data_IF_503124133437
#
_entry.id   IF_503124133437
#
_cell.length_a   1.000
_cell.length_b   1.000
_cell.length_c   1.000
_cell.angle_alpha   90.00
_cell.angle_beta   90.00
_cell.angle_gamma   90.00
#
_symmetry.space_group_name_H-M   'P 1'
#
loop_
_entity.id
_entity.type
_entity.pdbx_description
1 polymer ?
#
# COMPACT_ATOMS: atom_id res chain seq x y z
N UNK A 1 -1.21 9.14 3.58
CA UNK A 1 -0.95 10.50 4.01
C UNK A 1 0.21 11.04 2.58
N UNK A 2 -0.11 11.89 1.80
CA UNK A 2 0.98 12.26 0.83
C UNK A 2 2.13 13.43 1.74
N UNK A 3 3.35 12.86 0.96
CA UNK A 3 4.32 13.94 1.33
C UNK A 3 4.53 15.23 1.18
N UNK A 4 3.62 15.39 0.07
CA UNK A 4 4.02 16.87 -0.59
C UNK A 4 2.75 17.59 0.82
N UNK A 5 1.85 17.28 1.55
CA UNK A 5 1.35 17.85 2.39
C UNK A 5 2.00 17.85 3.75
N UNK A 6 2.76 16.80 4.35
CA UNK A 6 3.60 17.30 5.43
C UNK A 6 4.62 18.27 4.91
N UNK A 7 5.57 18.72 3.41
CA UNK A 7 6.59 19.18 3.46
C UNK A 7 6.28 20.99 3.82
N UNK A 8 4.71 21.36 3.69
CA UNK A 8 4.16 22.55 3.86
C UNK A 8 4.12 22.98 5.47
N UNK A 9 3.90 22.21 5.89
CA UNK A 9 3.74 22.10 7.88
C UNK A 9 5.25 23.22 8.70
N UNK A 10 4.64 23.57 9.35
CA UNK A 10 5.55 24.30 10.04
C UNK A 10 6.39 23.46 11.03
N UNK A 11 7.66 24.20 10.79
CA UNK A 11 9.08 23.18 11.92
C UNK A 11 7.99 22.29 13.28
N UNK A 12 7.32 23.20 13.95
CA UNK A 12 7.16 22.61 15.30
C UNK A 12 5.83 21.63 14.89
N UNK A 13 4.80 21.74 14.68
CA UNK A 13 3.65 20.65 13.72
C UNK A 13 4.47 19.46 13.07
N UNK A 14 5.71 19.86 11.97
CA UNK A 14 6.16 18.87 11.46
C UNK A 14 6.78 18.12 12.26
N UNK A 15 7.75 18.90 13.60
CA UNK A 15 8.13 17.49 14.40
C UNK A 15 7.03 16.86 15.57
N UNK A 16 6.16 17.89 16.08
CA UNK A 16 4.87 16.75 16.82
C UNK A 16 4.55 15.79 16.12
N UNK A 17 4.42 15.91 14.45
CA UNK A 17 3.99 14.78 13.76
C UNK A 17 4.96 13.58 13.07
N UNK A 18 6.06 13.94 12.91
CA UNK A 18 7.20 12.97 12.72
C UNK A 18 7.91 12.56 13.32
N UNK A 19 8.17 13.49 14.91
CA UNK A 19 9.19 12.99 15.85
C UNK A 19 11.04 13.40 15.72
N UNK A 20 10.71 13.94 14.32
CA UNK A 20 12.33 14.46 13.65
C UNK A 20 11.80 16.05 13.17
N UNK A 21 13.32 16.89 13.80
CA UNK A 21 13.40 18.30 13.34
C UNK A 21 13.47 18.29 11.37
N UNK A 22 12.90 19.17 11.10
CA UNK A 22 12.61 19.22 9.66
C UNK A 22 13.99 19.35 8.20
N UNK A 23 15.15 20.13 9.43
CA UNK A 23 16.65 19.86 8.86
C UNK A 23 16.93 18.33 9.02
N UNK A 24 16.81 17.70 10.02
CA UNK A 24 17.81 16.45 9.97
C UNK A 24 16.74 15.66 9.31
N UNK A 25 15.18 15.91 8.81
CA UNK A 25 14.76 14.74 8.05
C UNK A 25 14.97 15.43 6.12
N UNK A 26 15.25 16.44 6.38
CA UNK A 26 15.84 16.66 4.93
C UNK A 26 17.31 16.38 4.62
N UNK A 27 17.77 16.03 5.50
CA UNK A 27 19.42 15.39 5.54
C UNK A 27 19.29 13.61 5.59
N UNK A 28 18.42 13.47 6.03
CA UNK A 28 17.89 12.09 5.92
C UNK A 28 17.27 11.86 4.63
N UNK A 29 16.38 12.30 3.75
CA UNK A 29 15.97 12.47 2.36
C UNK A 29 17.12 12.21 1.32
N UNK A 30 17.91 12.96 1.68
CA UNK A 30 19.08 13.32 0.57
C UNK A 30 19.82 12.25 0.92
N UNK A 31 20.61 11.57 2.05
CA UNK A 31 21.16 10.66 2.00
C UNK A 31 20.04 9.23 1.15
N UNK A 32 19.00 9.37 1.74
CA UNK A 32 17.82 7.95 0.85
C UNK A 32 17.84 8.03 -1.29
N UNK A 33 18.12 9.77 -1.16
CA UNK A 33 17.50 10.03 -2.85
C UNK A 33 19.18 9.64 -3.05
N UNK A 34 20.36 10.15 -3.23
CA UNK A 34 21.68 9.67 -3.24
C UNK A 34 22.33 8.12 -3.00
N UNK A 35 21.47 7.49 -2.16
CA UNK A 35 21.49 5.96 -2.06
C UNK A 35 20.59 4.93 -2.88
N UNK A 36 19.41 5.43 -3.61
CA UNK A 36 18.59 5.11 -4.74
C UNK A 36 19.07 5.48 -6.04
N UNK A 37 19.85 6.63 -5.91
CA UNK A 37 20.21 7.02 -7.28
C UNK A 37 22.00 6.06 -7.26
N UNK A 38 22.40 6.09 -6.58
CA UNK A 38 23.47 4.84 -6.53
C UNK A 38 22.87 3.21 -6.95
N UNK A 39 22.30 3.32 -6.35
CA UNK A 39 21.04 1.58 -7.28
C UNK A 39 21.05 1.71 -7.84
N UNK A 40 20.61 2.98 -8.08
CA UNK A 40 19.81 2.74 -10.00
C UNK A 40 20.80 3.40 -11.22
N UNK A 41 22.07 3.70 -10.55
CA UNK A 41 22.77 3.42 -11.88
C UNK A 41 23.95 2.79 -12.13
N UNK A 42 23.84 2.21 -11.00
CA UNK A 42 25.07 0.71 -10.84
C UNK A 42 23.73 -0.43 -11.39
N UNK A 43 22.54 0.06 -12.26
CA UNK A 43 21.78 -0.86 -13.14
C UNK A 43 21.76 -0.94 -14.72
N UNK A 44 22.66 -1.54 -15.34
CA UNK A 44 22.76 -1.05 -16.81
C UNK A 44 21.29 -0.92 -17.26
N UNK A 45 20.48 -1.05 -16.82
CA UNK A 45 18.79 -1.19 -17.58
C UNK A 45 18.39 -0.26 -16.37
N UNK A 46 17.65 1.05 -17.35
CA UNK A 46 16.48 1.34 -15.93
C UNK A 46 15.50 0.78 -15.72
N UNK A 47 15.38 0.70 -14.08
CA UNK A 47 14.59 -0.54 -13.71
C UNK A 47 13.13 0.21 -13.81
N UNK A 48 12.25 0.21 -14.93
CA UNK A 48 11.23 0.89 -15.41
C UNK A 48 9.90 0.18 -14.59
N UNK A 49 10.23 -0.46 -13.58
CA UNK A 49 8.91 -1.18 -12.99
C UNK A 49 9.14 0.16 -11.31
N UNK A 50 7.75 -0.08 -11.04
CA UNK A 50 7.46 0.93 -9.94
C UNK A 50 7.65 -0.55 -8.52
N UNK A 51 7.73 -0.23 -7.27
CA UNK A 51 7.41 -0.60 -6.36
C UNK A 51 6.04 -1.26 -6.30
N UNK A 52 5.13 -2.48 -5.61
CA UNK A 52 4.30 -2.65 -5.21
C UNK A 52 3.82 -2.98 -4.33
N UNK A 53 3.05 -2.25 -3.51
CA UNK A 53 3.10 -2.16 -2.05
C UNK A 53 1.84 -3.03 -1.61
N UNK A 54 1.66 -4.15 -0.89
CA UNK A 54 0.44 -4.66 -0.08
C UNK A 54 0.32 -3.87 1.54
N UNK A 55 -0.36 -3.23 1.54
CA UNK A 55 -0.58 -2.67 2.79
C UNK A 55 -2.20 -2.87 3.57
N UNK A 56 -2.26 -3.75 4.82
CA UNK A 56 -3.55 -4.11 5.46
C UNK A 56 -3.87 -3.04 6.67
N UNK A 57 -5.22 -2.29 6.57
CA UNK A 57 -5.36 -1.53 7.33
C UNK A 57 -6.56 -1.91 8.34
N UNK A 58 -6.67 -1.35 9.36
CA UNK A 58 -7.55 -1.82 10.05
C UNK A 58 -8.76 -0.89 9.92
N UNK A 59 -10.17 -1.05 9.48
CA UNK A 59 -10.83 -0.16 9.19
C UNK A 59 -11.33 0.75 10.18
N UNK A 60 -11.42 0.45 11.25
CA UNK A 60 -12.08 1.57 12.09
C UNK A 60 -10.82 2.64 13.05
N UNK A 61 -9.74 2.40 13.16
CA UNK A 61 -9.21 3.22 13.87
C UNK A 61 -8.06 3.28 12.84
N UNK A 62 -7.32 2.84 11.62
CA UNK A 62 -6.86 3.46 10.26
C UNK A 62 -5.45 2.87 10.47
N UNK A 63 -5.36 1.98 11.48
CA UNK A 63 -4.13 1.90 11.56
C UNK A 63 -3.43 0.47 11.02
N UNK A 64 -2.48 1.16 10.66
CA UNK A 64 -1.57 -0.03 9.47
C UNK A 64 -1.04 -1.19 10.29
N UNK A 65 -1.80 -2.32 10.22
CA UNK A 65 -1.62 -3.39 10.36
C UNK A 65 0.07 -4.07 9.86
N UNK A 66 -0.48 -4.40 8.66
CA UNK A 66 0.57 -5.08 8.12
C UNK A 66 1.41 -4.01 6.99
N UNK A 67 2.68 -4.19 6.26
CA UNK A 67 3.06 -3.82 4.71
C UNK A 67 3.90 -4.49 4.22
N UNK A 68 3.86 -5.55 3.43
CA UNK A 68 4.50 -6.33 2.52
C UNK A 68 4.94 -5.29 0.71
N UNK A 69 6.49 -5.28 0.40
CA UNK A 69 6.62 -4.48 -0.54
C UNK A 69 7.24 -5.68 -1.61
N UNK A 70 6.95 -5.49 -2.99
CA UNK A 70 7.46 -6.19 -4.41
C UNK A 70 7.82 -5.42 -5.54
N UNK A 71 8.65 -5.97 -6.31
CA UNK A 71 8.95 -5.29 -7.93
C UNK A 71 7.44 -5.26 -8.34
N UNK A 72 7.11 -4.41 -9.19
CA UNK A 72 6.00 -4.11 -9.75
C UNK A 72 5.37 -5.29 -11.37
N UNK A 73 6.36 -6.28 -11.58
CA UNK A 73 6.36 -7.05 -12.19
C UNK A 73 5.13 -8.27 -11.44
N UNK A 74 4.97 -8.21 -10.25
CA UNK A 74 4.28 -9.17 -9.54
C UNK A 74 2.60 -8.72 -9.73
N UNK A 75 2.18 -9.87 -9.85
CA UNK A 75 0.46 -9.56 -9.30
C UNK A 75 0.58 -9.57 -7.73
N UNK A 76 -0.79 -8.59 -7.74
CA UNK A 76 -1.30 -8.13 -6.37
C UNK A 76 -1.83 -9.37 -5.58
N UNK A 77 -2.29 -10.46 -6.32
CA UNK A 77 -2.68 -12.07 -5.26
C UNK A 77 -1.57 -12.43 -5.43
N UNK A 78 -0.65 -13.10 -6.26
CA UNK A 78 0.78 -13.23 -5.42
C UNK A 78 1.73 -12.80 -5.16
N UNK A 79 1.59 -11.35 -4.93
CA UNK A 79 2.23 -11.00 -3.50
C UNK A 79 1.63 -10.95 -2.09
N UNK A 80 0.47 -10.98 -2.10
CA UNK A 80 -0.67 -11.51 -0.75
C UNK A 80 -0.19 -12.75 -0.62
N UNK A 81 -0.36 -14.04 -1.70
CA UNK A 81 0.25 -14.99 -1.29
C UNK A 81 1.57 -15.30 -0.88
N UNK A 82 2.59 -14.47 -0.89
CA UNK A 82 3.82 -14.57 -0.61
C UNK A 82 4.12 -13.93 0.58
N UNK A 83 3.19 -12.94 1.06
CA UNK A 83 3.30 -12.74 2.51
C UNK A 83 2.99 -12.86 3.43
N UNK A 84 2.45 -14.29 3.04
CA UNK A 84 1.75 -15.28 4.46
C UNK A 84 1.25 -14.52 5.47
N UNK A 85 0.48 -13.88 5.32
CA UNK A 85 -0.56 -12.37 6.11
C UNK A 85 -1.22 -13.45 6.73
N UNK A 86 -1.91 -14.01 7.53
CA UNK A 86 -2.76 -14.67 8.82
C UNK A 86 -3.43 -13.80 9.14
N UNK A 87 -4.69 -14.10 8.37
CA UNK A 87 -6.05 -13.08 8.83
C UNK A 87 -6.75 -14.50 9.90
N UNK A 88 -7.07 -13.65 10.96
CA UNK A 88 -8.12 -14.64 11.97
C UNK A 88 -9.34 -14.74 11.05
N UNK A 89 -9.69 -16.15 10.84
CA UNK A 89 -11.08 -16.65 10.46
C UNK A 89 -12.29 -15.97 10.49
N UNK A 90 -12.07 -15.56 12.25
CA UNK A 90 -13.41 -14.67 12.57
C UNK A 90 -13.44 -13.06 11.97
N UNK A 91 -12.23 -12.46 11.66
CA UNK A 91 -12.07 -10.91 11.39
C UNK A 91 -12.78 -10.94 9.89
N UNK A 92 -13.43 -9.96 9.52
CA UNK A 92 -13.58 -10.13 7.91
C UNK A 92 -13.06 -8.90 7.34
N UNK A 93 -12.38 -9.79 6.05
CA UNK A 93 -11.53 -9.37 4.97
C UNK A 93 -12.05 -8.55 4.28
N UNK A 94 -12.14 -6.49 3.82
CA UNK A 94 -12.26 -6.21 2.84
C UNK A 94 -11.37 -6.04 1.89
N UNK A 95 -11.97 -6.68 0.62
CA UNK A 95 -10.50 -6.56 -0.30
C UNK A 95 -10.82 -5.88 -1.85
N UNK A 96 -10.05 -5.65 -2.65
CA UNK A 96 -10.15 -4.80 -3.99
C UNK A 96 -10.47 -5.72 -5.47
N UNK A 97 -11.10 -5.73 -6.13
CA UNK A 97 -11.43 -7.19 -7.10
C UNK A 97 -10.20 -7.59 -7.59
N UNK A 98 -9.17 -7.06 -7.64
CA UNK A 98 -7.97 -7.95 -7.98
C UNK A 98 -7.59 -9.10 -7.08
N UNK A 99 -8.38 -9.50 -5.96
CA UNK A 99 -8.08 -10.79 -4.72
C UNK A 99 -9.31 -11.57 -5.63
N UNK A 100 -9.87 -11.62 -6.26
CA UNK A 100 -10.54 -12.80 -6.80
C UNK A 100 -10.36 -14.09 -6.00
N UNK A 101 -11.03 -14.38 -5.56
CA UNK A 101 -10.46 -16.44 -5.00
C UNK A 101 -9.61 -15.93 -3.71
N UNK A 102 -9.85 -14.99 -2.94
CA UNK A 102 -9.36 -14.84 -1.83
C UNK A 102 -10.27 -15.72 -0.60
N UNK A 103 -11.55 -15.88 -1.07
CA UNK A 103 -12.68 -16.60 -0.21
C UNK A 103 -11.69 -18.12 0.19
N UNK A 104 -11.26 -18.61 -0.97
CA UNK A 104 -10.51 -19.75 -0.56
C UNK A 104 -9.47 -19.81 0.25
N UNK A 105 -8.76 -18.57 0.36
CA UNK A 105 -7.99 -18.80 1.67
C UNK A 105 -8.80 -18.34 3.27
N UNK A 106 -9.32 -17.19 2.85
CA UNK A 106 -10.82 -16.77 4.00
C UNK A 106 -11.72 -16.44 3.89
N UNK A 107 -12.80 -17.54 4.41
CA UNK A 107 -14.11 -17.25 4.32
C UNK A 107 -14.95 -16.02 4.20
N UNK A 108 -14.38 -15.50 5.72
CA UNK A 108 -15.07 -14.30 5.73
C UNK A 108 -14.31 -13.29 5.33
N UNK A 109 -14.79 -12.82 3.74
CA UNK A 109 -14.00 -11.87 3.26
C UNK A 109 -15.63 -11.33 2.03
N UNK A 110 -15.05 -10.25 1.71
CA UNK A 110 -15.89 -9.00 0.87
C UNK A 110 -15.17 -8.55 -0.09
N UNK A 111 -15.86 -8.96 -0.94
CA UNK A 111 -15.17 -8.45 -2.35
C UNK A 111 -16.40 -7.04 -3.19
N UNK A 112 -16.19 -6.17 -3.79
CA UNK A 112 -16.74 -5.47 -4.45
C UNK A 112 -17.10 -6.13 -5.59
N UNK A 113 -18.35 -5.89 -5.83
CA UNK A 113 -19.57 -6.63 -7.39
C UNK A 113 -18.61 -5.72 -8.64
N UNK A 114 -18.48 -6.54 -9.14
CA UNK A 114 -17.31 -5.85 -10.48
C UNK A 114 -18.84 -6.04 -11.74
N UNK A 115 -18.60 -4.91 -12.38
CA UNK A 115 -19.88 -4.51 -13.25
C UNK A 115 -19.40 -5.45 -14.68
N UNK A 116 -20.49 -6.37 -15.12
CA UNK A 116 -20.03 -7.00 -16.34
C UNK A 116 -21.17 -6.66 -17.45
N UNK A 117 -20.77 -7.00 -18.82
CA UNK A 117 -21.63 -6.80 -19.53
C UNK A 117 -23.12 -7.11 -19.38
N UNK A 118 -22.99 -8.16 -18.89
CA UNK A 118 -24.66 -9.39 -18.95
C UNK A 118 -25.39 -8.90 -17.38
N UNK A 119 -24.47 -8.39 -16.05
CA UNK A 119 -24.66 -7.97 -14.62
C UNK A 119 -24.21 -6.41 -14.53
N UNK A 120 -25.35 -5.31 -15.25
CA UNK A 120 -25.05 -3.98 -14.59
C UNK A 120 -25.29 -3.58 -12.96
N UNK A 121 -24.21 -2.92 -12.60
CA UNK A 121 -24.31 -3.07 -11.21
C UNK A 121 -25.53 -2.12 -10.77
N UNK A 122 -26.15 -2.52 -9.97
CA UNK A 122 -27.23 -1.24 -9.60
C UNK A 122 -26.97 -0.24 -8.46
N UNK A 123 -27.77 0.52 -8.10
CA UNK A 123 -27.70 2.37 -7.57
C UNK A 123 -26.81 1.42 -6.40
N UNK A 124 -27.64 0.50 -5.54
CA UNK A 124 -26.89 -0.03 -4.44
C UNK A 124 -25.48 -0.75 -4.15
N UNK A 125 -24.86 -1.11 -5.42
CA UNK A 125 -23.77 -1.77 -5.60
C UNK A 125 -22.44 -0.82 -5.79
N UNK A 126 -23.03 1.00 -6.19
CA UNK A 126 -22.37 1.73 -6.53
C UNK A 126 -21.73 2.65 -5.29
N UNK A 127 -21.93 2.25 -3.96
CA UNK A 127 -21.87 2.85 -2.69
C UNK A 127 -20.64 2.93 -2.30
#
# INVERSE_FOLDING_TARGET
MKFDQIKELKDEKFRRLTGVRKETFSKMVDILRKADGLKKSKSWRKNKLNLKALIVVDKETHQVICTDFSNGKKHDFRLFKKSKILIHPKVKAITDTGYQGIQKIHNNSELPKKKSKKNPLTKNDKK
#
